data_IF_986760861067
#
_entry.id   IF_986760861067
#
_cell.length_a   1.000
_cell.length_b   1.000
_cell.length_c   1.000
_cell.angle_alpha   90.00
_cell.angle_beta   90.00
_cell.angle_gamma   90.00
#
_symmetry.space_group_name_H-M   'P 1'
#
loop_
_entity.id
_entity.type
_entity.pdbx_description
1 polymer ?
#
# COMPACT_ATOMS: atom_id res chain seq x y z
N UNK A 1 8.45 20.50 -5.15
CA UNK A 1 7.63 20.57 -3.95
C UNK A 1 5.93 21.44 -4.96
N UNK A 2 5.38 20.17 -4.82
CA UNK A 2 3.88 20.73 -5.31
C UNK A 2 2.91 21.53 -4.80
N UNK A 3 2.29 22.34 -5.77
CA UNK A 3 0.83 22.84 -5.00
C UNK A 3 0.05 22.13 -5.06
N UNK A 4 -0.69 21.93 -3.85
CA UNK A 4 -1.86 21.32 -3.46
C UNK A 4 -3.19 22.76 -3.80
N UNK A 5 -4.02 21.83 -4.00
CA UNK A 5 -5.34 22.63 -3.73
C UNK A 5 -6.47 21.99 -3.69
N UNK A 6 -7.65 22.25 -2.79
CA UNK A 6 -8.43 21.40 -1.96
C UNK A 6 -9.30 20.90 -3.20
N UNK A 7 -9.72 20.98 -4.32
CA UNK A 7 -10.47 20.91 -5.08
C UNK A 7 -9.63 19.89 -6.06
N UNK A 8 -8.47 19.55 -6.13
CA UNK A 8 -7.45 18.75 -6.93
C UNK A 8 -8.49 17.50 -6.49
N UNK A 9 -8.52 16.84 -7.51
CA UNK A 9 -9.12 15.43 -7.90
C UNK A 9 -8.16 14.36 -7.46
N UNK A 10 -8.20 13.53 -6.84
CA UNK A 10 -6.67 12.87 -6.57
C UNK A 10 -7.39 10.77 -6.62
N UNK A 11 -6.49 10.20 -7.17
CA UNK A 11 -6.98 8.63 -7.07
C UNK A 11 -5.69 7.87 -6.50
N UNK A 12 -5.88 7.24 -5.43
CA UNK A 12 -4.69 6.75 -4.25
C UNK A 12 -4.39 4.97 -4.78
N UNK A 13 -3.46 4.55 -5.13
CA UNK A 13 -2.93 2.98 -5.59
C UNK A 13 -2.31 2.62 -5.03
N UNK A 14 -2.31 1.18 -4.28
CA UNK A 14 -1.77 1.14 -3.14
C UNK A 14 -0.96 -0.89 -3.73
N UNK A 15 -0.34 -0.61 -3.85
CA UNK A 15 0.63 -2.10 -3.50
C UNK A 15 0.97 -2.63 -2.04
N UNK A 16 0.21 -3.66 -2.17
CA UNK A 16 0.33 -3.66 -0.46
C UNK A 16 0.82 -4.43 -0.43
N UNK A 17 1.61 -5.83 -1.21
CA UNK A 17 2.53 -6.56 -1.33
C UNK A 17 3.60 -5.54 -1.00
N UNK A 18 4.22 -4.72 -1.99
CA UNK A 18 5.46 -3.72 -1.65
C UNK A 18 5.54 -3.12 -0.07
N UNK A 19 4.36 -2.47 0.39
CA UNK A 19 3.93 -2.04 1.96
C UNK A 19 4.10 -3.19 2.90
N UNK A 20 3.26 -4.37 3.09
CA UNK A 20 3.60 -4.81 3.68
C UNK A 20 5.40 -5.66 3.75
N UNK A 21 5.82 -5.89 3.09
CA UNK A 21 7.38 -6.39 2.84
C UNK A 21 8.26 -5.13 3.76
N UNK A 22 7.84 -3.87 3.56
CA UNK A 22 9.02 -3.12 4.03
C UNK A 22 8.70 -2.85 5.03
N UNK A 23 7.05 -2.60 5.40
CA UNK A 23 6.49 -2.55 7.59
C UNK A 23 7.25 -3.64 7.95
N UNK A 24 7.04 -4.57 7.47
CA UNK A 24 7.69 -6.15 8.36
C UNK A 24 9.05 -6.17 8.61
N UNK A 25 9.65 -5.89 7.22
CA UNK A 25 11.13 -5.92 7.48
C UNK A 25 12.21 -4.54 8.11
N UNK A 26 11.86 -3.51 7.84
CA UNK A 26 12.19 -2.27 8.37
C UNK A 26 11.49 -2.38 10.41
N UNK A 27 10.55 -2.77 10.36
CA UNK A 27 9.99 -1.89 11.63
C UNK A 27 9.21 -3.00 12.58
N UNK A 28 8.87 -4.41 11.76
CA UNK A 28 7.54 -5.45 11.93
C UNK A 28 6.55 -4.80 12.93
N UNK A 29 6.03 -3.94 11.75
CA UNK A 29 5.09 -3.24 12.07
C UNK A 29 3.88 -3.60 11.28
N UNK A 30 2.20 -3.40 11.13
CA UNK A 30 1.72 -3.06 10.29
C UNK A 30 0.92 -1.57 10.10
N UNK A 31 0.71 -1.49 9.02
CA UNK A 31 -0.02 -0.44 8.26
C UNK A 31 -1.35 0.06 9.02
N UNK A 32 -1.69 1.34 9.20
CA UNK A 32 -2.95 1.66 9.59
C UNK A 32 -3.34 2.44 7.47
N UNK A 33 -4.25 1.70 7.02
CA UNK A 33 -4.94 2.27 5.84
C UNK A 33 -5.77 2.87 5.97
N UNK A 34 -6.61 3.65 6.99
CA UNK A 34 -7.50 4.88 6.96
C UNK A 34 -6.38 6.42 6.95
N UNK A 35 -5.45 5.89 8.03
CA UNK A 35 -4.23 7.15 8.04
C UNK A 35 -3.29 7.22 6.99
N UNK A 36 -3.32 6.40 5.90
CA UNK A 36 -2.25 6.12 4.80
C UNK A 36 -3.05 6.92 4.21
N UNK A 37 -4.52 6.60 4.07
CA UNK A 37 -5.60 7.48 3.13
C UNK A 37 -5.47 9.11 3.53
N UNK A 38 -5.58 9.33 5.09
CA UNK A 38 -5.76 10.25 4.70
C UNK A 38 -4.37 11.52 4.90
N UNK A 39 -3.65 10.58 4.77
CA UNK A 39 -2.04 11.21 4.58
C UNK A 39 -1.80 11.40 2.90
N UNK A 40 -2.60 10.76 2.08
CA UNK A 40 -2.12 10.57 0.86
C UNK A 40 -3.15 11.63 0.37
N UNK A 41 -4.58 11.75 0.31
CA UNK A 41 -5.54 12.53 0.33
C UNK A 41 -5.46 14.35 0.65
N UNK A 42 -5.05 14.16 1.91
CA UNK A 42 -4.88 15.40 2.77
C UNK A 42 -6.28 16.17 2.91
N UNK A 43 -6.74 17.14 2.96
CA UNK A 43 -7.70 18.37 2.27
C UNK A 43 -8.29 18.37 0.53
N UNK A 44 -7.88 17.35 -0.31
CA UNK A 44 -8.35 17.26 -1.16
C UNK A 44 -9.36 16.12 -1.60
N UNK A 45 -9.98 16.47 -2.82
CA UNK A 45 -11.25 15.32 -3.46
C UNK A 45 -10.71 14.26 -3.91
N UNK A 46 -10.84 13.09 -2.43
CA UNK A 46 -10.78 11.82 -3.17
C UNK A 46 -11.56 11.11 -4.39
N UNK A 47 -11.30 10.56 -5.28
CA UNK A 47 -11.86 10.06 -6.56
C UNK A 47 -12.45 8.72 -6.39
N UNK A 48 -11.17 8.17 -6.09
CA UNK A 48 -11.14 6.13 -5.89
C UNK A 48 -9.94 6.30 -5.00
N UNK A 49 -9.89 5.34 -4.29
CA UNK A 49 -8.58 4.75 -3.48
C UNK A 49 -8.80 3.06 -3.58
N UNK A 50 -7.66 2.54 -4.39
CA UNK A 50 -7.85 0.96 -4.66
C UNK A 50 -6.49 0.35 -3.94
N UNK A 51 -6.57 -0.85 -3.53
CA UNK A 51 -5.53 -1.66 -2.62
C UNK A 51 -5.73 -2.65 -3.36
N UNK A 52 -4.21 -2.82 -3.63
CA UNK A 52 -4.15 -4.42 -4.69
C UNK A 52 -3.30 -5.23 -4.25
N UNK A 53 -4.14 -6.44 -3.78
CA UNK A 53 -3.90 -7.71 -2.76
C UNK A 53 -3.77 -8.90 -3.32
N UNK A 54 -2.46 -9.14 -3.31
CA UNK A 54 -2.17 -10.77 -3.47
C UNK A 54 -2.35 -12.12 -2.14
N UNK A 55 -3.56 -12.95 -2.76
CA UNK A 55 -4.18 -13.66 -1.73
C UNK A 55 -3.53 -14.86 -1.56
N UNK A 56 -3.16 -15.49 -0.35
CA UNK A 56 -2.34 -16.03 -0.16
C UNK A 56 -2.85 -17.41 0.05
N UNK A 57 -4.32 -17.02 1.12
CA UNK A 57 -5.00 -17.80 1.49
C UNK A 57 -6.58 -17.04 1.83
N UNK A 58 -7.43 -16.91 0.84
CA UNK A 58 -8.83 -16.53 0.67
C UNK A 58 -9.44 -16.52 1.88
N UNK A 59 -9.44 -17.90 2.30
CA UNK A 59 -10.41 -17.44 4.02
C UNK A 59 -9.78 -17.45 4.95
N UNK A 60 -8.91 -16.81 5.02
CA UNK A 60 -7.99 -16.94 6.15
C UNK A 60 -7.91 -14.89 6.32
N UNK A 61 -8.34 -14.20 5.19
CA UNK A 61 -7.96 -12.93 5.23
C UNK A 61 -8.86 -12.00 5.22
N UNK A 62 -10.68 -12.18 5.29
CA UNK A 62 -11.47 -11.25 5.57
C UNK A 62 -11.70 -10.38 6.68
N UNK A 63 -10.77 -10.50 7.78
CA UNK A 63 -10.74 -9.42 8.53
C UNK A 63 -10.21 -7.67 8.43
N UNK A 64 -9.12 -8.73 7.42
CA UNK A 64 -7.44 -7.59 6.44
C UNK A 64 -8.73 -6.61 5.45
N UNK A 65 -9.33 -7.50 4.61
CA UNK A 65 -10.53 -6.60 3.20
C UNK A 65 -11.44 -6.13 4.25
N UNK A 66 -11.39 -6.37 5.19
CA UNK A 66 -12.83 -6.24 6.07
C UNK A 66 -12.26 -4.27 6.70
N UNK A 67 -11.18 -4.43 7.22
CA UNK A 67 -10.51 -3.11 7.68
C UNK A 67 -10.00 -2.01 6.87
N UNK A 68 -9.65 -3.06 4.95
CA UNK A 68 -9.10 -2.35 3.94
C UNK A 68 -10.26 -1.67 3.83
N UNK A 69 -11.47 -1.80 3.70
CA UNK A 69 -12.49 -1.79 2.75
C UNK A 69 -13.50 -0.17 3.78
N UNK A 70 -13.13 -0.72 5.24
CA UNK A 70 -13.75 0.27 5.72
C UNK A 70 -12.87 1.45 5.83
N UNK A 71 -11.51 1.45 5.51
CA UNK A 71 -10.47 2.38 5.87
C UNK A 71 -10.56 3.73 4.52
N UNK A 72 -11.83 2.94 3.38
CA UNK A 72 -12.48 3.72 2.26
C UNK A 72 -11.28 3.00 0.84
N UNK A 73 -11.21 2.01 0.76
CA UNK A 73 -10.59 1.35 -0.22
C UNK A 73 -11.19 0.18 -1.04
N UNK A 74 -11.38 0.81 -2.56
CA UNK A 74 -11.51 -0.96 -3.27
C UNK A 74 -10.42 -2.07 -3.26
N UNK A 75 -10.56 -3.00 -3.02
CA UNK A 75 -9.76 -3.94 -2.74
C UNK A 75 -9.84 -4.66 -4.31
N UNK A 76 -8.65 -4.76 -4.71
CA UNK A 76 -8.45 -5.86 -6.12
C UNK A 76 -7.86 -7.39 -5.30
N UNK A 77 -7.92 -8.32 -5.75
CA UNK A 77 -7.93 -9.02 -5.33
C UNK A 77 -6.62 -9.94 -7.03
N UNK A 78 -5.65 -10.94 -6.49
CA UNK A 78 -4.86 -12.02 -7.81
C UNK A 78 -4.78 -13.32 -6.71
N UNK A 79 -5.06 -14.32 -6.97
CA UNK A 79 -4.46 -15.47 -6.78
C UNK A 79 -3.07 -15.76 -6.89
N UNK A 80 -2.47 -16.62 -6.23
CA UNK A 80 -1.07 -16.50 -5.97
C UNK A 80 -0.78 -17.69 -6.97
N UNK A 81 -0.42 -17.43 -8.55
CA UNK A 81 -0.01 -18.66 -8.96
C UNK A 81 1.19 -18.85 -8.60
N UNK A 82 1.24 -20.39 -8.74
CA UNK A 82 2.17 -20.92 -8.86
C UNK A 82 2.27 -21.88 -10.11
N UNK A 83 3.51 -21.46 -11.09
CA UNK A 83 3.57 -22.21 -12.17
C UNK A 83 4.21 -23.94 -12.17
N UNK A 84 4.25 -24.36 -13.10
CA UNK A 84 4.53 -25.75 -13.70
C UNK A 84 6.26 -25.85 -12.80
N UNK A 85 7.20 -25.02 -13.14
CA UNK A 85 8.27 -24.70 -12.90
C UNK A 85 8.33 -24.76 -10.73
N UNK A 86 7.59 -24.75 -10.24
CA UNK A 86 7.44 -23.75 -8.56
C UNK A 86 7.77 -22.66 -8.40
N UNK A 87 7.63 -22.01 -9.34
CA UNK A 87 7.90 -20.45 -9.33
C UNK A 87 6.31 -19.36 -8.99
N UNK A 88 6.81 -18.73 -8.11
CA UNK A 88 5.28 -18.15 -7.34
C UNK A 88 5.54 -17.20 -8.49
N UNK A 89 4.29 -16.60 -8.89
CA UNK A 89 4.40 -14.87 -9.53
C UNK A 89 3.14 -14.61 -9.07
N UNK A 90 2.95 -13.56 -9.21
CA UNK A 90 1.76 -12.97 -8.41
C UNK A 90 2.09 -11.50 -7.78
N UNK A 91 2.81 -10.35 -8.81
CA UNK A 91 2.90 -9.37 -8.45
C UNK A 91 1.16 -8.21 -9.06
N UNK A 92 1.44 -7.31 -8.74
CA UNK A 92 0.17 -6.00 -9.56
C UNK A 92 0.30 -5.10 -10.32
N UNK A 93 2.11 -5.10 -10.72
CA UNK A 93 2.68 -4.11 -11.41
C UNK A 93 1.58 -3.66 -12.27
N UNK A 94 1.69 -4.62 -13.76
CA UNK A 94 0.81 -3.94 -14.89
C UNK A 94 -0.63 -3.67 -14.26
N UNK A 95 -1.30 -4.16 -13.82
CA UNK A 95 -2.24 -4.05 -13.20
C UNK A 95 -2.59 -2.39 -12.41
N UNK A 96 -1.67 -2.36 -11.62
CA UNK A 96 -1.72 -1.38 -11.26
C UNK A 96 -1.51 -0.04 -12.22
N UNK A 97 -0.19 -0.05 -13.04
CA UNK A 97 -0.11 0.34 -14.51
C UNK A 97 -0.97 1.01 -15.01
N UNK A 98 -1.60 0.02 -15.14
CA UNK A 98 -3.12 0.34 -16.09
C UNK A 98 -4.17 1.16 -15.56
N UNK A 99 -4.47 0.63 -14.30
CA UNK A 99 -5.36 1.59 -13.73
C UNK A 99 -5.00 2.92 -13.18
N UNK A 100 -3.55 3.20 -13.13
CA UNK A 100 -2.79 4.57 -13.16
C UNK A 100 -3.41 5.42 -13.77
N UNK A 101 -2.85 4.80 -15.71
CA UNK A 101 -3.09 5.22 -17.06
C UNK A 101 -4.44 5.74 -17.07
N UNK A 102 -5.30 4.90 -16.74
CA UNK A 102 -7.00 4.74 -16.93
C UNK A 102 -7.33 6.04 -15.90
N UNK A 103 -7.16 6.25 -14.66
CA UNK A 103 -7.43 7.23 -13.68
C UNK A 103 -6.59 8.49 -13.72
N UNK A 104 -5.57 8.61 -14.64
CA UNK A 104 -4.84 9.68 -14.94
C UNK A 104 -5.59 10.48 -15.47
N UNK A 105 -6.64 9.98 -16.99
CA UNK A 105 -7.54 10.96 -17.46
C UNK A 105 -8.62 11.52 -16.81
N UNK A 106 -8.78 11.13 -15.51
CA UNK A 106 -10.05 11.61 -14.52
C UNK A 106 -9.35 11.94 -13.50
N UNK A 107 -8.33 12.21 -13.11
CA UNK A 107 -8.29 13.05 -11.78
C UNK A 107 -6.87 14.11 -11.96
N UNK A 108 -6.10 14.83 -10.96
CA UNK A 108 -5.35 15.68 -11.22
C UNK A 108 -3.94 15.34 -10.62
N UNK A 109 -3.82 14.47 -9.89
CA UNK A 109 -3.24 13.44 -8.92
C UNK A 109 -3.15 12.54 -9.01
N UNK A 110 -1.99 11.26 -8.94
CA UNK A 110 -2.35 9.98 -8.70
C UNK A 110 -1.22 9.72 -7.56
N UNK A 111 -1.39 8.94 -6.07
CA UNK A 111 -0.77 8.73 -5.34
C UNK A 111 -0.57 7.77 -5.72
N UNK A 112 1.00 7.55 -6.17
CA UNK A 112 1.26 5.61 -5.98
C UNK A 112 1.97 5.53 -4.87
N UNK A 113 1.17 4.72 -3.68
CA UNK A 113 1.75 3.68 -2.38
C UNK A 113 2.67 2.38 -2.70
N UNK A 114 3.89 3.12 -3.38
CA UNK A 114 4.59 1.95 -3.44
C UNK A 114 6.25 2.48 -3.75
N UNK A 115 7.30 1.88 -3.60
CA UNK A 115 8.29 2.20 -3.25
C UNK A 115 9.49 1.28 -4.97
N UNK A 116 8.48 0.97 -5.48
CA UNK A 116 9.20 0.04 -6.82
C UNK A 116 9.84 0.47 -8.44
N UNK A 117 10.48 0.82 -8.77
CA UNK A 117 11.19 1.15 -9.84
C UNK A 117 10.30 1.12 -10.85
N UNK A 118 9.57 -0.16 -11.26
CA UNK A 118 9.48 -0.45 -12.13
C UNK A 118 7.87 0.01 -12.32
N UNK A 119 7.29 0.70 -11.75
CA UNK A 119 6.36 2.01 -12.06
C UNK A 119 7.56 3.68 -12.71
N UNK A 120 8.27 3.60 -12.70
CA UNK A 120 8.78 5.00 -13.25
C UNK A 120 8.72 5.05 -15.10
N UNK A 121 8.04 3.98 -15.82
CA UNK A 121 7.60 4.21 -17.30
C UNK A 121 6.03 4.52 -17.04
N UNK A 122 5.46 4.35 -16.31
CA UNK A 122 3.73 4.54 -15.85
C UNK A 122 3.85 6.33 -15.18
N UNK A 123 4.74 6.49 -14.32
CA UNK A 123 4.61 7.83 -13.79
C UNK A 123 5.66 9.01 -14.93
N UNK A 124 6.66 8.36 -15.25
CA UNK A 124 6.39 9.72 -16.96
C UNK A 124 5.41 9.31 -17.53
N UNK A 125 4.92 8.41 -18.42
CA UNK A 125 3.46 8.77 -18.80
C UNK A 125 2.60 9.46 -18.20
N UNK A 126 2.30 9.65 -17.10
CA UNK A 126 1.02 10.00 -16.34
C UNK A 126 1.63 11.49 -16.53
N UNK A 127 2.90 11.97 -16.02
CA UNK A 127 2.93 13.28 -16.09
C UNK A 127 3.43 13.94 -17.40
N UNK A 128 4.10 13.40 -18.66
CA UNK A 128 4.53 13.94 -19.98
C UNK A 128 3.45 13.87 -21.03
N UNK A 129 2.46 12.67 -20.62
CA UNK A 129 1.24 12.65 -21.44
C UNK A 129 -0.04 12.85 -21.47
N UNK A 130 -0.09 12.58 -19.65
CA UNK A 130 -1.64 13.60 -18.99
C UNK A 130 -1.69 14.55 -18.52
N UNK A 131 -0.08 15.50 -18.33
CA UNK A 131 -0.39 16.56 -16.89
C UNK A 131 -0.21 16.21 -15.72
N UNK A 132 -0.92 14.57 -15.71
CA UNK A 132 -1.61 14.02 -14.47
C UNK A 132 -0.06 14.42 -13.09
N UNK A 133 -0.34 14.91 -12.17
CA UNK A 133 0.49 14.85 -11.01
C UNK A 133 0.91 13.37 -10.45
N UNK A 134 2.10 13.29 -9.92
CA UNK A 134 2.22 11.94 -9.13
C UNK A 134 2.75 12.04 -8.20
N UNK A 135 2.26 11.72 -7.27
CA UNK A 135 2.53 11.85 -5.51
C UNK A 135 3.18 10.48 -5.46
N UNK A 136 4.57 10.04 -5.00
CA UNK A 136 5.05 8.78 -4.07
C UNK A 136 4.96 8.88 -2.73
N UNK A 137 4.18 7.50 -2.09
CA UNK A 137 4.33 7.40 -0.60
C UNK A 137 4.62 6.43 -1.11
N UNK A 138 5.95 5.93 0.34
CA UNK A 138 6.77 4.77 0.52
C UNK A 138 7.75 5.14 1.35
N UNK A 139 8.46 4.18 1.85
CA UNK A 139 9.46 3.68 2.66
C UNK A 139 10.36 4.00 2.27
N UNK A 140 11.26 5.33 2.85
CA UNK A 140 12.04 5.78 1.63
C UNK A 140 13.77 4.96 1.80
N UNK A 141 13.69 4.04 3.07
CA UNK A 141 14.61 3.57 2.88
C UNK A 141 14.98 2.14 2.21
N UNK A 142 13.92 1.52 1.27
CA UNK A 142 13.28 0.62 0.54
C UNK A 142 12.78 1.34 -1.12
N UNK A 143 12.31 2.12 -0.99
CA UNK A 143 12.16 2.94 -2.20
C UNK A 143 13.31 2.81 -3.26
N UNK A 144 12.90 3.01 -4.66
CA UNK A 144 14.07 3.24 -6.05
C UNK A 144 14.38 4.71 -6.04
N UNK A 145 15.33 5.18 -6.04
CA UNK A 145 15.90 6.37 -5.65
C UNK A 145 15.28 7.23 -7.20
N UNK A 146 15.65 6.56 -8.08
CA UNK A 146 14.94 7.33 -9.53
C UNK A 146 13.98 6.95 -9.58
N UNK A 147 12.80 6.45 -8.73
CA UNK A 147 11.35 7.40 -8.66
C UNK A 147 11.09 7.92 -7.71
N UNK A 148 11.82 8.16 -6.86
CA UNK A 148 11.56 8.90 -5.78
C UNK A 148 12.05 10.61 -6.18
N UNK A 149 13.14 10.63 -7.38
CA UNK A 149 13.85 11.82 -8.00
C UNK A 149 12.93 12.16 -9.13
N UNK A 150 11.52 11.25 -9.20
CA UNK A 150 10.62 11.07 -10.79
C UNK A 150 9.37 11.60 -10.06
N UNK A 151 8.73 11.95 -9.32
CA UNK A 151 7.61 11.80 -8.93
C UNK A 151 7.90 13.27 -8.51
N UNK A 152 6.62 13.72 -8.60
CA UNK A 152 6.01 15.51 -8.23
C UNK A 152 6.37 15.63 -6.47
N UNK A 153 6.20 14.55 -5.97
CA UNK A 153 5.99 14.84 -4.50
C UNK A 153 6.58 13.28 -4.00
N UNK A 154 6.83 13.57 -3.10
CA UNK A 154 7.43 12.51 -2.04
C UNK A 154 7.33 12.20 -0.36
N UNK A 155 6.59 11.20 -0.18
CA UNK A 155 5.61 11.62 1.16
C UNK A 155 6.30 9.94 1.60
N UNK A 156 7.36 10.13 2.34
CA UNK A 156 8.28 9.49 3.47
C UNK A 156 7.10 8.90 5.01
N UNK A 157 6.56 7.46 4.60
CA UNK A 157 5.95 6.96 5.77
C UNK A 157 6.74 7.10 7.27
N UNK A 158 7.64 6.72 6.76
CA UNK A 158 8.66 7.17 8.01
C UNK A 158 8.65 8.02 8.93
N UNK A 159 8.37 9.34 8.32
CA UNK A 159 7.28 10.86 8.71
C UNK A 159 6.56 11.15 9.88
N UNK A 160 5.62 9.62 9.37
CA UNK A 160 4.41 9.48 9.81
C UNK A 160 4.51 8.23 10.94
N UNK A 161 5.69 7.58 11.41
CA UNK A 161 5.66 6.39 11.53
C UNK A 161 4.79 6.64 13.14
N UNK A 162 4.64 7.10 13.82
CA UNK A 162 3.57 7.53 14.99
C UNK A 162 2.16 7.15 15.02
N UNK A 163 1.48 7.52 13.72
CA UNK A 163 0.28 7.58 12.97
C UNK A 163 0.18 6.72 11.72
N UNK A 164 0.90 5.81 11.27
CA UNK A 164 1.44 5.09 10.03
C UNK A 164 1.22 3.73 10.92
N UNK A 165 2.38 3.24 11.41
CA UNK A 165 3.07 1.69 12.04
C UNK A 165 2.34 1.53 13.49
N UNK A 166 1.91 0.38 13.89
CA UNK A 166 0.88 -0.24 15.00
C UNK A 166 1.89 -1.81 14.93
N UNK A 167 2.49 -1.43 15.98
CA UNK A 167 2.71 -2.82 16.64
C UNK A 167 1.71 -4.02 16.87
N UNK A 168 1.51 -5.36 16.27
CA UNK A 168 0.97 -5.91 17.32
C UNK A 168 0.81 -6.40 18.40
N UNK A 169 0.20 -6.11 19.75
CA UNK A 169 0.60 -6.42 20.76
C UNK A 169 0.65 -8.28 20.50
N UNK A 170 1.83 -8.98 21.49
CA UNK A 170 2.50 -10.21 21.49
C UNK A 170 0.89 -10.73 21.75
N UNK A 171 0.10 -11.66 21.22
CA UNK A 171 -1.15 -12.95 21.93
C UNK A 171 -0.24 -13.16 22.99
N UNK A 172 -1.04 -12.87 24.76
CA UNK A 172 0.03 -13.83 25.83
C UNK A 172 -0.50 -15.00 25.40
N UNK A 173 0.74 -15.71 25.71
CA UNK A 173 0.70 -17.28 25.86
C UNK A 173 0.08 -17.97 26.81
N UNK A 174 -1.10 -18.59 26.12
CA UNK A 174 -2.00 -18.89 27.68
C UNK A 174 -1.20 -19.70 28.66
N UNK A 175 -1.07 -19.12 29.75
CA UNK A 175 -0.42 -20.20 30.86
C UNK A 175 -0.78 -21.35 30.85
N UNK A 176 0.42 -21.87 31.05
CA UNK A 176 0.37 -23.13 30.99
C UNK A 176 -0.31 -23.55 32.36
N UNK A 177 -1.78 -24.35 32.24
CA UNK A 177 -2.45 -25.27 33.35
C UNK A 177 -1.14 -25.96 34.09
N UNK A 178 -1.23 -25.67 35.49
CA UNK A 178 -0.42 -26.81 35.79
C UNK A 178 -1.13 -27.76 36.00
N UNK A 179 -0.02 -28.73 35.68
CA UNK A 179 -0.91 -30.74 36.30
C UNK A 179 -1.19 -30.45 37.64
N UNK A 180 -2.10 -31.15 37.71
CA UNK A 180 -2.28 -31.60 39.68
C UNK A 180 -1.70 -32.28 39.73
N UNK A 181 -0.78 -32.74 40.88
CA UNK A 181 0.36 -33.81 41.57
C UNK A 181 -0.76 -34.72 41.99
N UNK A 182 -0.62 -35.36 41.48
CA UNK A 182 -1.33 -36.79 42.13
C UNK A 182 -0.80 -37.20 43.53
N UNK A 183 -1.39 -36.86 44.43
CA UNK A 183 -1.42 -37.31 45.68
C UNK A 183 -1.29 -39.22 45.94
N UNK A 184 0.01 -39.62 46.43
CA UNK A 184 -0.84 -41.08 47.22
C UNK A 184 -0.35 -41.36 48.64
#
# INVERSE_FOLDING_TARGET
MIVRNPDQRVAVLVDVQNLYYSAKNLYQAKISFKNLLNIAVQDRTLVRAIAYVIAADPESENEFFDAVNSAGFETKMKPLQTFFDGSKKGDWDTGIAMDAVRLGHKVDSIVLVSGDGDFAPVVNYLQQSLGCLVEVVAFKKTANNDLMDMADDFISIEDHKSTLLFKQKAKASPKGKAKPISKK
#
